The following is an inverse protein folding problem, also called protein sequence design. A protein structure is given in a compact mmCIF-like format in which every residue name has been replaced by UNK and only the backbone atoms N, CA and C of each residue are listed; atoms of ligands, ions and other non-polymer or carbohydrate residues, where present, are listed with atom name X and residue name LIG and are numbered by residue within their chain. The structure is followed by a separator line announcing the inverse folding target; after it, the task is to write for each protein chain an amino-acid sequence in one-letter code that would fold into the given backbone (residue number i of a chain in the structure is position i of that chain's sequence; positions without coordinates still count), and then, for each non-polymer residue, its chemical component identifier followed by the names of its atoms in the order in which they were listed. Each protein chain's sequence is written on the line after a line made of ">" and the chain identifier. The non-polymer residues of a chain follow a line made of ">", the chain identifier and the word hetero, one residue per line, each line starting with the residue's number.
data_IF_246931179406
#
_entry.id   IF_246931179406
#
_cell.length_a   1.000
_cell.length_b   1.000
_cell.length_c   1.000
_cell.angle_alpha   90.00
_cell.angle_beta   90.00
_cell.angle_gamma   90.00
#
_symmetry.space_group_name_H-M   'P 1'
#
loop_
_entity.id
_entity.type
_entity.pdbx_description
1 polymer ?
#
# COMPACT_ATOMS: atom_id res chain seq x y z
N UNK A 1 35.27 -33.23 -23.82
CA UNK A 1 34.30 -33.19 -22.42
C UNK A 1 34.31 -32.11 -21.40
N UNK A 2 32.87 -30.78 -21.84
CA UNK A 2 31.86 -31.13 -21.60
C UNK A 2 31.52 -30.65 -20.05
N UNK A 3 31.02 -29.55 -19.64
CA UNK A 3 30.66 -28.86 -18.04
C UNK A 3 32.01 -28.41 -17.77
N UNK A 4 31.41 -26.93 -16.85
CA UNK A 4 30.56 -26.60 -16.20
C UNK A 4 30.04 -25.07 -17.11
N UNK A 5 28.95 -24.66 -17.44
CA UNK A 5 27.91 -23.27 -17.30
C UNK A 5 27.25 -23.21 -16.29
N UNK A 6 27.80 -22.42 -15.44
CA UNK A 6 26.51 -22.18 -13.82
C UNK A 6 27.17 -21.14 -13.41
N UNK A 7 27.48 -19.64 -13.61
CA UNK A 7 25.90 -19.16 -13.16
C UNK A 7 25.50 -18.99 -12.04
N UNK A 8 25.94 -17.87 -11.23
CA UNK A 8 26.10 -17.19 -9.90
C UNK A 8 26.83 -16.25 -9.80
N UNK A 9 26.56 -15.06 -10.59
CA UNK A 9 25.87 -13.52 -10.35
C UNK A 9 25.12 -13.66 -8.86
N UNK A 10 25.31 -13.50 -7.53
CA UNK A 10 24.83 -13.00 -6.66
C UNK A 10 25.93 -12.87 -5.11
N UNK A 11 26.12 -11.25 -5.41
CA UNK A 11 26.62 -10.71 -4.72
C UNK A 11 26.09 -9.06 -4.20
N UNK A 12 25.05 -9.52 -4.05
CA UNK A 12 24.05 -7.90 -2.99
C UNK A 12 24.31 -8.16 -1.68
N UNK A 13 25.07 -7.07 -1.47
CA UNK A 13 24.92 -6.24 -0.17
C UNK A 13 23.68 -7.52 0.68
N UNK A 14 24.79 -7.08 1.93
CA UNK A 14 23.80 -7.33 3.27
C UNK A 14 23.96 -5.81 3.97
N UNK A 15 23.04 -5.13 3.94
CA UNK A 15 22.01 -4.11 4.42
C UNK A 15 21.16 -5.06 5.71
N UNK A 16 21.83 -4.74 6.99
CA UNK A 16 20.91 -4.97 8.14
C UNK A 16 19.54 -3.71 8.03
N UNK A 17 18.63 -4.29 7.87
CA UNK A 17 16.98 -3.88 7.99
C UNK A 17 16.29 -4.35 8.85
N UNK A 18 16.00 -3.67 9.61
CA UNK A 18 14.83 -3.88 11.02
C UNK A 18 14.07 -4.98 10.91
N UNK A 19 13.93 -6.34 11.97
CA UNK A 19 12.86 -7.34 12.12
C UNK A 19 12.27 -7.77 10.81
N UNK A 20 13.03 -8.17 9.91
CA UNK A 20 12.09 -8.84 8.47
C UNK A 20 12.64 -9.88 8.76
N UNK A 21 11.56 -11.27 8.58
CA UNK A 21 11.72 -12.50 8.36
C UNK A 21 12.95 -13.15 7.20
N UNK A 22 13.46 -13.90 7.76
CA UNK A 22 14.87 -14.04 6.84
C UNK A 22 14.18 -14.52 4.87
N UNK A 23 12.63 -14.77 4.87
CA UNK A 23 12.29 -15.03 4.04
C UNK A 23 11.78 -13.19 3.50
N UNK A 24 12.07 -12.41 3.64
CA UNK A 24 11.70 -11.01 3.39
C UNK A 24 10.23 -10.39 3.88
N UNK A 25 9.71 -9.38 3.57
CA UNK A 25 7.85 -9.53 3.44
C UNK A 25 6.84 -9.87 2.20
N UNK A 26 5.83 -9.98 2.14
CA UNK A 26 4.79 -10.30 1.74
C UNK A 26 4.00 -11.63 1.60
N UNK A 27 3.30 -12.11 0.98
CA UNK A 27 2.19 -13.15 1.64
C UNK A 27 2.68 -14.82 2.28
N UNK A 28 3.53 -15.06 2.10
CA UNK A 28 4.18 -16.14 2.28
C UNK A 28 5.00 -15.81 4.16
N UNK A 29 5.74 -14.53 3.97
CA UNK A 29 6.11 -14.09 5.43
C UNK A 29 5.04 -13.42 6.12
N UNK A 30 3.79 -12.94 5.91
CA UNK A 30 2.83 -12.39 6.21
C UNK A 30 1.31 -13.01 6.62
N UNK A 31 1.25 -14.05 6.19
CA UNK A 31 0.00 -15.06 5.90
C UNK A 31 0.38 -16.89 6.20
N UNK A 32 1.07 -16.99 4.89
CA UNK A 32 1.10 -18.64 4.92
C UNK A 32 2.03 -18.99 6.06
N UNK A 33 3.33 -18.33 6.29
CA UNK A 33 4.27 -18.97 7.11
C UNK A 33 4.70 -17.45 8.48
N UNK A 34 3.82 -17.19 8.80
CA UNK A 34 3.66 -16.19 9.90
C UNK A 34 4.98 -16.33 11.01
N UNK A 35 4.67 -17.68 11.46
CA UNK A 35 5.52 -17.96 12.88
C UNK A 35 6.43 -18.63 12.25
N UNK A 36 7.26 -19.11 11.43
CA UNK A 36 8.19 -19.34 10.48
C UNK A 36 9.16 -19.66 11.22
N UNK A 37 10.05 -20.61 11.73
CA UNK A 37 11.06 -20.54 12.71
C UNK A 37 12.67 -21.43 12.32
N UNK A 38 12.16 -22.58 11.18
CA UNK A 38 12.91 -23.34 10.57
C UNK A 38 13.18 -23.22 9.35
N UNK A 39 14.56 -23.39 9.13
CA UNK A 39 15.34 -22.56 7.95
C UNK A 39 14.05 -23.22 6.29
N UNK A 40 13.56 -24.25 6.54
CA UNK A 40 12.93 -24.79 5.22
C UNK A 40 11.46 -23.62 5.13
N UNK A 41 10.69 -23.58 6.59
CA UNK A 41 9.67 -22.58 6.57
C UNK A 41 10.11 -21.48 6.00
N UNK A 42 11.21 -20.88 6.34
CA UNK A 42 11.56 -19.56 5.49
C UNK A 42 11.91 -20.00 4.00
N UNK A 43 12.35 -20.55 3.63
CA UNK A 43 12.65 -21.20 2.07
C UNK A 43 10.83 -21.24 1.51
N UNK A 44 10.19 -21.67 2.02
CA UNK A 44 8.71 -21.61 1.34
C UNK A 44 8.30 -20.54 1.34
N UNK A 45 7.93 -19.47 2.96
CA UNK A 45 7.90 -18.23 2.57
C UNK A 45 7.89 -17.13 1.62
N UNK A 46 9.49 -17.35 1.60
CA UNK A 46 10.16 -16.52 0.03
C UNK A 46 10.04 -17.02 -1.00
N UNK A 47 9.60 -18.02 -1.22
CA UNK A 47 9.23 -19.04 -2.54
C UNK A 47 8.06 -18.41 -2.64
N UNK A 48 6.87 -18.54 -1.65
CA UNK A 48 5.91 -18.15 -1.55
C UNK A 48 5.39 -16.38 -2.12
N UNK A 49 6.57 -15.47 -1.42
CA UNK A 49 6.04 -14.03 -1.42
C UNK A 49 6.84 -14.14 -2.85
N UNK A 50 7.87 -14.74 -3.71
CA UNK A 50 7.91 -14.55 -5.08
C UNK A 50 6.88 -15.11 -6.02
N UNK A 51 5.84 -15.66 -5.78
CA UNK A 51 5.09 -16.40 -6.61
C UNK A 51 3.60 -15.07 -6.78
N UNK A 52 3.28 -14.93 -7.97
CA UNK A 52 2.25 -14.28 -8.30
C UNK A 52 2.68 -12.95 -8.03
N UNK A 53 4.14 -12.20 -7.75
CA UNK A 53 4.61 -11.53 -7.71
C UNK A 53 3.98 -10.53 -6.10
N UNK A 54 3.58 -10.98 -5.40
CA UNK A 54 2.58 -10.61 -4.31
C UNK A 54 3.89 -10.17 -3.34
N UNK A 55 4.94 -9.89 -3.30
CA UNK A 55 6.07 -9.58 -2.95
C UNK A 55 6.00 -7.79 -3.40
N UNK A 56 5.96 -7.76 -4.87
CA UNK A 56 6.52 -6.89 -5.51
C UNK A 56 4.81 -5.84 -5.17
N UNK A 57 3.77 -6.37 -5.43
CA UNK A 57 2.63 -5.78 -4.92
C UNK A 57 2.70 -4.94 -3.47
N UNK A 58 2.90 -5.91 -2.43
CA UNK A 58 3.34 -5.63 -1.19
C UNK A 58 4.06 -4.41 -1.09
N UNK A 59 5.09 -4.30 -1.46
CA UNK A 59 6.25 -3.55 -1.48
C UNK A 59 5.61 -2.29 -2.26
N UNK A 60 4.90 -1.89 -3.05
CA UNK A 60 4.32 -1.00 -3.86
C UNK A 60 2.91 -0.81 -3.25
N UNK A 61 2.50 -1.66 -2.77
CA UNK A 61 0.70 -1.17 -2.34
C UNK A 61 1.07 -0.64 -0.48
N UNK A 62 2.59 -1.09 0.11
CA UNK A 62 2.25 -0.95 1.87
C UNK A 62 2.30 -1.97 2.02
N UNK A 63 1.40 -3.31 1.78
CA UNK A 63 0.77 -4.18 2.09
C UNK A 63 1.46 -5.54 2.75
N UNK A 64 1.06 -6.40 3.75
CA UNK A 64 2.15 -7.54 3.91
C UNK A 64 3.31 -7.85 4.62
N UNK A 65 3.37 -6.87 5.53
CA UNK A 65 4.26 -6.27 6.06
C UNK A 65 5.54 -5.80 5.24
N UNK A 66 5.13 -5.31 4.06
CA UNK A 66 6.19 -4.38 3.15
C UNK A 66 5.84 -2.60 3.90
N UNK A 67 5.26 -2.33 4.78
CA UNK A 67 5.32 -0.98 4.91
C UNK A 67 6.69 -0.64 4.65
N UNK A 68 7.32 -0.75 5.53
CA UNK A 68 9.41 -0.69 5.25
C UNK A 68 9.75 -0.35 3.75
N UNK A 69 9.16 -0.76 2.77
CA UNK A 69 9.23 -0.14 1.24
C UNK A 69 8.79 1.11 0.71
N UNK A 70 8.18 1.67 1.25
CA UNK A 70 7.65 2.84 1.17
C UNK A 70 7.46 3.15 -0.26
N UNK A 71 6.35 1.63 -0.63
CA UNK A 71 6.40 2.28 -2.46
C UNK A 71 5.13 3.34 -2.52
N UNK A 72 4.90 3.20 -4.20
CA UNK A 72 3.86 4.36 -4.21
C UNK A 72 2.99 4.65 -3.96
N UNK A 73 1.84 3.78 -3.64
CA UNK A 73 0.69 3.34 -3.32
C UNK A 73 0.68 3.81 -1.79
N UNK A 74 1.87 3.56 -1.23
CA UNK A 74 1.73 3.32 0.40
C UNK A 74 2.06 4.82 0.76
N UNK A 75 2.33 5.94 0.34
CA UNK A 75 2.34 7.06 0.40
C UNK A 75 0.55 7.74 1.10
N UNK A 76 -0.01 7.34 0.14
CA UNK A 76 -1.79 7.72 0.71
C UNK A 76 -1.97 7.36 2.15
N UNK A 77 -2.02 5.96 2.44
CA UNK A 77 -2.05 5.21 3.89
C UNK A 77 -1.24 6.29 4.85
N UNK A 78 0.04 6.06 4.62
CA UNK A 78 0.59 6.85 5.74
C UNK A 78 0.20 8.53 5.92
N UNK A 79 -0.30 9.06 4.74
CA UNK A 79 -0.87 10.41 4.86
C UNK A 79 -1.54 10.52 5.65
N UNK A 80 -2.88 9.19 5.29
CA UNK A 80 -4.00 9.62 5.62
C UNK A 80 -3.75 9.05 7.72
N UNK A 81 -3.29 8.33 7.76
CA UNK A 81 -2.52 7.74 9.54
C UNK A 81 -2.13 9.14 9.90
N UNK A 82 -1.31 10.00 9.47
CA UNK A 82 -0.49 10.94 10.18
C UNK A 82 -1.51 12.26 10.04
N UNK A 83 -2.67 12.85 9.02
CA UNK A 83 -3.55 13.45 9.12
C UNK A 83 -4.88 12.77 9.20
N UNK A 84 -5.57 12.17 9.89
CA UNK A 84 -6.49 11.41 9.35
C UNK A 84 -7.99 12.37 10.43
N UNK A 85 -7.51 12.78 11.37
CA UNK A 85 -8.78 14.25 12.48
C UNK A 85 -8.57 15.04 11.27
N UNK A 86 -7.50 15.81 10.87
CA UNK A 86 -7.83 17.08 9.72
C UNK A 86 -7.96 17.32 8.82
N UNK A 87 -7.78 15.40 7.90
CA UNK A 87 -8.52 14.96 6.77
C UNK A 87 -9.88 14.67 6.65
N UNK A 88 -10.33 14.27 8.15
CA UNK A 88 -11.76 14.23 8.23
C UNK A 88 -12.71 15.55 8.06
N UNK A 89 -12.29 16.44 8.94
CA UNK A 89 -12.77 18.21 8.95
C UNK A 89 -12.76 18.39 7.66
N UNK A 90 -11.25 18.14 6.66
CA UNK A 90 -11.83 19.16 5.17
C UNK A 90 -12.20 18.16 4.32
N UNK A 91 -12.43 16.87 4.40
CA UNK A 91 -13.55 16.04 3.88
C UNK A 91 -15.26 16.76 4.09
N UNK A 92 -15.74 16.60 5.27
CA UNK A 92 -16.51 17.07 5.70
C UNK A 92 -17.24 18.57 5.37
N UNK A 93 -15.94 19.13 4.99
CA UNK A 93 -16.44 20.48 4.05
C UNK A 93 -16.36 20.57 2.58
N UNK A 94 -15.87 19.09 2.26
CA UNK A 94 -15.50 19.32 0.56
C UNK A 94 -13.86 20.55 0.17
N UNK A 95 -13.44 20.44 1.31
CA UNK A 95 -12.25 21.43 0.82
C UNK A 95 -11.48 21.86 2.37
N UNK A 96 -10.30 21.44 2.03
CA UNK A 96 -8.83 22.01 2.95
C UNK A 96 -7.52 21.58 2.22
N UNK A 97 -7.22 21.49 3.27
CA UNK A 97 -5.29 21.62 2.88
C UNK A 97 -5.26 19.97 2.87
N UNK A 98 -5.40 19.65 3.83
CA UNK A 98 -5.44 18.12 3.71
C UNK A 98 -5.94 17.12 2.68
N UNK A 99 -7.37 17.58 2.29
CA UNK A 99 -7.88 17.10 1.19
C UNK A 99 -7.37 17.69 -0.26
N UNK A 100 -6.70 18.58 -0.22
CA UNK A 100 -6.17 19.41 -1.24
C UNK A 100 -4.44 18.39 -1.14
N UNK A 101 -3.78 18.13 -0.70
CA UNK A 101 -2.67 17.27 -0.43
C UNK A 101 -3.12 15.90 -0.53
N UNK A 102 -4.35 15.52 -0.14
CA UNK A 102 -4.47 13.71 -0.19
C UNK A 102 -4.49 13.37 -1.72
N UNK A 103 -5.28 14.92 -2.37
CA UNK A 103 -5.69 14.69 -4.05
C UNK A 103 -4.28 14.34 -4.89
N UNK A 104 -3.02 15.40 -4.54
CA UNK A 104 -1.89 15.60 -4.87
C UNK A 104 -1.15 14.33 -4.48
N UNK A 105 -1.08 13.40 -3.48
CA UNK A 105 -0.39 12.17 -3.39
C UNK A 105 -0.79 11.58 -3.73
N UNK A 106 -2.44 11.11 -4.66
CA UNK A 106 -3.38 10.68 -5.26
C UNK A 106 -2.60 10.80 -6.65
N UNK A 107 -2.11 12.29 -7.00
CA UNK A 107 -1.65 12.16 -8.41
C UNK A 107 -3.56 12.65 -9.13
N UNK A 108 -4.40 13.22 -8.65
CA UNK A 108 -5.89 13.60 -8.93
C UNK A 108 -4.93 14.89 -9.93
N UNK A 109 -5.34 15.01 -11.19
CA UNK A 109 -5.42 16.18 -12.02
C UNK A 109 -6.08 17.38 -11.47
N UNK A 110 -5.38 18.44 -11.59
CA UNK A 110 -6.63 20.12 -11.43
C UNK A 110 -7.77 19.80 -12.07
N UNK A 111 -8.01 19.57 -12.63
CA UNK A 111 -9.01 19.48 -14.42
C UNK A 111 -10.12 18.38 -13.15
N UNK A 112 -10.02 17.37 -11.84
CA UNK A 112 -10.36 16.65 -12.18
C UNK A 112 -10.79 17.05 -9.86
N UNK A 113 -9.92 17.88 -9.76
CA UNK A 113 -9.69 17.84 -8.18
C UNK A 113 -11.70 18.18 -7.68
N UNK A 114 -11.95 19.01 -8.09
CA UNK A 114 -13.45 19.19 -7.74
C UNK A 114 -14.24 18.04 -7.37
N UNK A 115 -14.40 16.91 -9.02
CA UNK A 115 -15.02 15.60 -8.86
C UNK A 115 -14.53 14.69 -7.27
N UNK A 116 -13.40 15.14 -7.75
CA UNK A 116 -12.71 14.30 -6.39
C UNK A 116 -13.05 14.53 -4.87
N UNK A 117 -12.84 15.76 -4.43
CA UNK A 117 -13.38 16.64 -3.07
C UNK A 117 -15.03 16.19 -3.18
N UNK A 118 -15.99 16.47 -4.27
CA UNK A 118 -17.21 16.39 -3.93
C UNK A 118 -17.42 14.72 -4.02
N UNK A 119 -16.50 13.80 -4.50
CA UNK A 119 -17.15 12.29 -4.20
C UNK A 119 -16.31 12.07 -2.67
N UNK A 120 -15.21 12.19 -2.36
CA UNK A 120 -14.83 12.30 -0.71
C UNK A 120 -16.37 12.80 0.02
N UNK A 121 -16.14 14.20 -0.08
CA UNK A 121 -17.24 14.58 1.13
C UNK A 121 -18.42 13.73 0.64
N UNK A 122 -19.05 13.46 -0.35
CA UNK A 122 -20.17 12.67 -0.59
C UNK A 122 -20.13 11.15 0.28
N UNK A 123 -19.27 10.46 0.02
CA UNK A 123 -18.75 9.33 1.00
C UNK A 123 -17.75 9.23 2.15
N UNK A 124 -18.39 10.62 2.74
CA UNK A 124 -17.82 10.85 4.25
C UNK A 124 -17.91 9.62 5.03
N UNK A 125 -18.87 9.18 4.91
CA UNK A 125 -19.39 8.39 6.25
C UNK A 125 -18.95 6.99 5.65
N UNK A 126 -18.91 6.38 4.66
CA UNK A 126 -18.34 5.36 4.84
C UNK A 126 -16.67 5.35 4.74
N UNK A 127 -15.90 6.80 4.64
CA UNK A 127 -14.55 6.59 5.18
C UNK A 127 -14.16 6.91 6.50
N UNK A 128 -15.34 7.87 7.46
CA UNK A 128 -15.21 8.32 8.64
C UNK A 128 -15.71 7.62 9.50
N UNK A 129 -15.85 7.07 10.27
CA UNK A 129 -16.32 6.16 11.57
C UNK A 129 -15.80 6.17 12.71
N UNK A 130 -16.72 5.90 13.90
CA UNK A 130 -15.69 6.27 14.90
C UNK A 130 -14.63 5.11 14.96
N UNK A 131 -14.86 4.02 14.31
CA UNK A 131 -14.00 2.72 14.23
C UNK A 131 -12.71 3.06 13.12
N UNK A 132 -12.92 3.86 12.33
CA UNK A 132 -12.14 3.99 11.26
C UNK A 132 -10.72 3.96 11.69
N UNK A 133 -9.62 3.10 10.73
CA UNK A 133 -8.47 3.09 10.66
C UNK A 133 -8.12 3.98 9.24
N UNK A 134 -7.24 4.24 9.24
CA UNK A 134 -6.40 4.57 8.01
C UNK A 134 -6.94 3.23 6.57
N UNK A 135 -6.43 2.32 7.18
CA UNK A 135 -6.78 1.29 6.12
C UNK A 135 -8.31 1.27 5.59
N UNK A 136 -9.13 1.12 6.53
CA UNK A 136 -10.63 1.60 6.27
C UNK A 136 -10.71 2.46 5.58
N UNK A 137 -10.47 3.77 6.25
CA UNK A 137 -10.94 5.35 5.40
C UNK A 137 -9.78 5.20 3.90
N UNK A 138 -8.79 4.14 3.85
CA UNK A 138 -8.50 4.41 1.94
C UNK A 138 -9.45 3.26 1.15
N UNK A 139 -9.82 2.21 1.68
CA UNK A 139 -10.61 1.50 1.37
C UNK A 139 -11.82 2.27 0.89
N UNK A 140 -12.41 2.79 1.60
CA UNK A 140 -13.74 3.53 1.49
C UNK A 140 -13.53 4.57 0.42
N UNK A 141 -12.13 5.44 0.22
CA UNK A 141 -11.65 6.46 -1.00
C UNK A 141 -12.08 5.48 -2.09
N UNK A 142 -11.11 4.62 -2.22
CA UNK A 142 -11.16 3.84 -3.32
C UNK A 142 -12.80 3.06 -3.83
N UNK A 143 -13.76 2.99 -2.96
CA UNK A 143 -15.04 2.50 -3.24
C UNK A 143 -15.01 4.06 -3.87
N UNK A 144 -15.54 5.18 -3.20
CA UNK A 144 -15.87 6.21 -4.10
C UNK A 144 -15.48 6.88 -4.91
N UNK A 145 -13.83 6.48 -5.54
CA UNK A 145 -13.12 6.75 -6.63
C UNK A 145 -14.24 5.60 -7.39
N UNK A 146 -13.68 4.70 -7.08
CA UNK A 146 -14.43 3.43 -8.13
C UNK A 146 -16.17 3.97 -8.93
N UNK A 147 -16.61 4.37 -8.11
CA UNK A 147 -18.08 4.56 -8.56
C UNK A 147 -18.04 6.21 -9.35
N UNK A 148 -17.10 6.59 -9.13
CA UNK A 148 -17.13 7.78 -10.12
C UNK A 148 -16.31 8.01 -11.46
N UNK A 149 -17.52 7.99 -12.58
CA UNK A 149 -16.45 7.08 -13.88
C UNK A 149 -14.87 8.52 -14.09
N UNK A 150 -15.32 9.93 -13.63
CA UNK A 150 -13.95 10.40 -14.07
C UNK A 150 -12.95 10.29 -13.09
N UNK A 151 -13.17 9.50 -11.75
CA UNK A 151 -12.31 9.21 -10.60
C UNK A 151 -11.25 7.69 -10.95
N UNK A 152 -12.59 6.99 -11.03
CA UNK A 152 -11.85 5.68 -11.60
C UNK A 152 -10.11 5.04 -12.38
N UNK A 153 -9.99 6.42 -13.32
CA UNK A 153 -8.75 6.07 -13.68
C UNK A 153 -7.69 6.66 -12.95
N UNK A 154 -7.62 7.10 -11.27
CA UNK A 154 -6.31 6.83 -10.18
C UNK A 154 -6.42 6.16 -9.69
N UNK A 155 -6.88 4.68 -10.31
CA UNK A 155 -7.13 3.44 -9.37
C UNK A 155 -6.12 2.21 -9.27
N UNK A 156 -4.99 3.03 -10.43
CA UNK A 156 -4.39 2.23 -11.35
C UNK A 156 -2.86 1.33 -9.80
#
# INVERSE_FOLDING_TARGET
>A
MKKIIAGAILAASSTMAFAASPAGCGLGTAVVFKDANEWHEHVLAATTNGTSGNQTFGMTSGTLGCEAANGPLAGVQTFMDNNMDQLAMDVSKGQGETLDALAQIIGVQQSDTSAFNAAMQANFDSMFSAEATSATAYEGMQEAMQTSVELQKYLG
#
